data_IF_215432123933
#
_entry.id   IF_215432123933
#
_cell.length_a   1.000
_cell.length_b   1.000
_cell.length_c   1.000
_cell.angle_alpha   90.00
_cell.angle_beta   90.00
_cell.angle_gamma   90.00
#
_symmetry.space_group_name_H-M   'P 1'
#
loop_
_entity.id
_entity.type
_entity.pdbx_description
1 polymer ?
#
# COMPACT_ATOMS: atom_id res chain seq x y z
N UNK A 1 11.74 -5.57 -10.24
CA UNK A 1 10.12 -5.92 -9.88
C UNK A 1 9.71 -7.33 -8.97
N UNK A 2 10.49 -8.28 -9.90
CA UNK A 2 10.26 -9.57 -8.95
C UNK A 2 11.05 -9.55 -7.62
N UNK A 3 11.80 -9.22 -7.32
CA UNK A 3 13.02 -8.86 -6.27
C UNK A 3 12.03 -8.43 -4.94
N UNK A 4 10.73 -7.05 -5.56
CA UNK A 4 10.74 -6.61 -4.53
C UNK A 4 8.79 -7.36 -4.10
N UNK A 5 8.48 -8.36 -4.45
CA UNK A 5 7.73 -9.24 -3.96
C UNK A 5 7.98 -10.41 -3.44
N UNK A 6 9.59 -10.83 -4.05
CA UNK A 6 10.07 -11.81 -3.16
C UNK A 6 10.60 -11.49 -1.73
N UNK A 7 10.74 -10.54 -1.57
CA UNK A 7 11.47 -9.28 -0.13
C UNK A 7 9.90 -9.32 0.89
N UNK A 8 8.57 -9.23 0.15
CA UNK A 8 7.30 -9.45 0.78
C UNK A 8 6.71 -10.45 1.41
N UNK A 9 7.00 -11.74 0.58
CA UNK A 9 6.86 -12.95 0.95
C UNK A 9 7.41 -13.37 2.12
N UNK A 10 9.34 -12.78 1.99
CA UNK A 10 10.14 -13.21 2.78
C UNK A 10 9.47 -12.54 4.15
N UNK A 11 8.86 -11.71 4.03
CA UNK A 11 8.64 -10.66 5.04
C UNK A 11 9.71 -9.54 5.48
N UNK A 12 10.40 -9.46 4.62
CA UNK A 12 11.69 -8.19 4.68
C UNK A 12 10.79 -7.00 4.23
N UNK A 13 9.95 -6.38 4.92
CA UNK A 13 9.08 -5.47 4.68
C UNK A 13 9.77 -4.22 4.00
N UNK A 14 10.98 -3.40 5.22
CA UNK A 14 11.72 -2.42 5.20
C UNK A 14 12.53 -2.97 4.06
N UNK A 15 12.70 -3.48 3.53
CA UNK A 15 14.26 -3.66 2.30
C UNK A 15 12.92 -4.01 1.06
N UNK A 16 12.37 -4.10 1.16
CA UNK A 16 11.09 -4.51 -0.04
C UNK A 16 10.72 -2.98 -0.28
N UNK A 17 10.44 -2.51 0.63
CA UNK A 17 10.04 -0.46 0.50
C UNK A 17 10.85 0.33 -0.19
N UNK A 18 12.28 -0.27 0.56
CA UNK A 18 13.41 0.83 -0.57
C UNK A 18 13.80 0.09 -1.74
N UNK A 19 13.41 -0.99 -2.16
CA UNK A 19 13.48 -1.35 -3.78
C UNK A 19 12.28 -1.19 -4.20
N UNK A 20 11.30 -0.96 -4.16
CA UNK A 20 9.87 -0.37 -4.43
C UNK A 20 10.18 1.23 -4.73
N UNK A 21 10.41 2.00 -3.75
CA UNK A 21 10.59 2.95 -3.80
C UNK A 21 12.08 3.34 -4.69
N UNK A 22 12.82 3.05 -4.93
CA UNK A 22 14.12 2.54 -5.95
C UNK A 22 13.60 2.74 -7.27
N UNK A 23 12.43 1.69 -7.64
CA UNK A 23 11.92 1.23 -9.10
C UNK A 23 10.80 2.57 -9.18
N UNK A 24 9.97 3.51 -8.40
CA UNK A 24 9.21 4.52 -8.51
C UNK A 24 10.24 5.42 -8.60
N UNK A 25 11.42 5.64 -7.88
CA UNK A 25 11.90 6.90 -8.45
C UNK A 25 12.71 6.60 -10.02
N UNK A 26 12.67 5.35 -10.58
CA UNK A 26 13.40 5.37 -11.31
C UNK A 26 12.29 5.44 -12.74
N UNK A 27 10.85 4.88 -12.63
CA UNK A 27 9.53 4.92 -13.42
C UNK A 27 8.75 5.25 -12.73
N UNK A 28 8.12 6.38 -12.51
CA UNK A 28 6.70 6.85 -11.59
C UNK A 28 5.52 6.45 -12.47
N UNK A 29 5.48 6.01 -13.86
CA UNK A 29 4.12 5.86 -14.35
C UNK A 29 3.91 4.51 -14.11
N UNK A 30 4.47 3.47 -13.58
CA UNK A 30 4.24 2.26 -13.27
C UNK A 30 3.58 2.18 -11.73
N UNK A 31 2.21 1.19 -11.96
CA UNK A 31 1.60 1.16 -10.32
C UNK A 31 1.78 0.02 -9.81
N UNK A 32 3.02 -1.26 -10.27
CA UNK A 32 3.04 -2.19 -9.46
C UNK A 32 3.95 -1.96 -8.46
N UNK A 33 5.24 -1.06 -8.40
CA UNK A 33 5.84 -0.65 -7.40
C UNK A 33 4.84 -0.05 -5.92
N UNK A 34 3.83 0.82 -6.46
CA UNK A 34 2.81 1.35 -5.61
C UNK A 34 2.64 0.21 -4.42
N UNK A 35 1.82 -0.62 -5.51
CA UNK A 35 1.10 -2.23 -4.53
C UNK A 35 2.39 -2.61 -3.94
N UNK A 36 3.32 -2.93 -4.28
CA UNK A 36 4.08 -3.64 -3.64
C UNK A 36 4.54 -2.26 -2.06
N UNK A 37 4.68 -1.32 -2.20
CA UNK A 37 4.54 -0.23 -0.94
C UNK A 37 3.15 -0.41 -0.12
N UNK A 38 2.35 -0.29 -0.69
CA UNK A 38 1.01 -0.25 0.32
C UNK A 38 1.23 -1.90 0.82
N UNK A 39 1.43 -3.08 0.49
CA UNK A 39 1.38 -4.14 0.96
C UNK A 39 2.28 -3.88 2.00
N UNK A 40 3.81 -3.87 1.67
CA UNK A 40 5.18 -3.77 2.38
C UNK A 40 4.61 -2.70 3.76
N UNK A 41 3.88 -1.25 3.55
CA UNK A 41 3.73 -0.53 4.95
C UNK A 41 2.54 -1.14 5.58
N UNK A 42 0.79 -1.29 4.72
CA UNK A 42 0.32 -2.26 5.42
C UNK A 42 0.68 -3.60 6.48
N UNK A 43 1.94 -4.68 6.10
CA UNK A 43 2.32 -5.05 7.29
C UNK A 43 3.32 -4.78 8.55
N UNK A 44 3.39 -3.44 8.04
CA UNK A 44 4.44 -2.56 9.25
C UNK A 44 3.52 -2.24 10.10
N UNK A 45 2.13 -1.74 10.06
CA UNK A 45 1.18 -1.23 10.59
C UNK A 45 1.00 0.26 9.88
N UNK A 46 1.52 1.02 9.33
CA UNK A 46 1.59 2.01 8.85
C UNK A 46 0.70 2.27 7.93
N UNK A 47 0.03 2.79 8.88
CA UNK A 47 -1.90 2.21 7.90
C UNK A 47 -2.04 3.40 6.75
N UNK A 48 -1.30 5.15 7.61
CA UNK A 48 -1.69 6.42 6.62
C UNK A 48 -0.70 6.29 5.42
N UNK A 49 0.46 5.37 5.64
CA UNK A 49 1.33 5.29 4.20
C UNK A 49 0.96 4.36 3.22
N UNK A 50 0.75 3.77 3.63
CA UNK A 50 -0.03 2.31 3.01
C UNK A 50 -1.53 2.97 2.35
N UNK A 51 -2.56 3.33 2.79
CA UNK A 51 -3.15 4.25 1.85
C UNK A 51 -3.04 5.06 1.23
N UNK A 52 -1.71 5.92 1.00
CA UNK A 52 -1.37 6.53 0.34
C UNK A 52 -0.66 5.78 -0.75
N UNK A 53 0.09 5.23 -0.92
CA UNK A 53 0.74 4.25 -1.85
C UNK A 53 -0.12 3.54 -2.71
N UNK A 54 -1.41 2.98 -2.02
CA UNK A 54 -2.75 2.16 -2.71
C UNK A 54 -3.29 3.45 -3.25
N UNK A 55 -3.71 4.83 -3.00
CA UNK A 55 -4.51 5.33 -3.99
C UNK A 55 -3.43 5.70 -5.23
N UNK A 56 -2.12 6.26 -5.11
CA UNK A 56 -1.34 6.31 -6.35
C UNK A 56 -1.49 4.96 -7.15
N UNK A 57 -1.51 3.94 -6.65
CA UNK A 57 -1.38 2.55 -7.55
C UNK A 57 -2.64 2.94 -8.50
N UNK A 58 -4.11 2.78 -7.64
CA UNK A 58 -5.24 2.97 -7.77
C UNK A 58 -5.29 4.23 -9.12
N UNK A 59 -4.59 5.54 -8.81
CA UNK A 59 -4.81 6.52 -10.06
C UNK A 59 -4.19 5.78 -11.35
N UNK A 60 -2.90 4.84 -11.02
CA UNK A 60 -2.21 4.87 -11.97
C UNK A 60 -2.60 3.40 -12.80
N UNK A 61 -3.60 2.58 -12.06
CA UNK A 61 -4.68 1.75 -13.35
C UNK A 61 -6.32 1.87 -13.40
N UNK A 62 -5.94 1.89 -14.53
CA UNK A 62 -6.84 2.57 -15.68
C UNK A 62 -7.90 1.08 -15.98
N UNK A 63 -8.24 0.03 -15.24
CA UNK A 63 -9.16 -0.75 -15.31
C UNK A 63 -9.65 -1.13 -14.21
N UNK A 64 -10.75 -1.80 -14.14
CA UNK A 64 -11.70 -2.29 -13.37
C UNK A 64 -10.95 -4.03 -12.28
N UNK A 65 -9.90 -3.64 -12.26
CA UNK A 65 -9.11 -4.98 -11.90
C UNK A 65 -9.89 -5.69 -10.81
N UNK A 66 -9.93 -6.89 -10.38
CA UNK A 66 -10.30 -7.51 -8.93
C UNK A 66 -9.19 -6.68 -7.97
N UNK A 67 -7.88 -6.65 -8.61
CA UNK A 67 -7.11 -6.11 -7.53
C UNK A 67 -7.65 -4.64 -6.81
N UNK A 68 -8.16 -4.10 -7.97
CA UNK A 68 -8.91 -2.97 -7.40
C UNK A 68 -9.54 -3.26 -5.92
N UNK A 69 -10.34 -3.83 -5.92
CA UNK A 69 -11.78 -4.38 -5.38
C UNK A 69 -11.05 -4.47 -3.79
N UNK A 70 -9.96 -5.36 -3.94
CA UNK A 70 -9.05 -5.28 -2.88
C UNK A 70 -8.51 -4.50 -2.36
N UNK A 71 -7.53 -3.73 -3.06
CA UNK A 71 -7.24 -2.40 -2.54
C UNK A 71 -7.94 -1.50 -1.73
N UNK A 72 -9.48 -1.05 -2.40
CA UNK A 72 -10.24 -0.65 -1.95
C UNK A 72 -10.85 -0.92 -0.36
N UNK A 73 -10.99 -2.30 -0.47
CA UNK A 73 -11.13 -2.56 1.16
C UNK A 73 -10.00 -2.31 2.40
N UNK A 74 -8.73 -2.36 1.82
CA UNK A 74 -7.71 -2.00 2.85
C UNK A 74 -8.20 -0.70 3.38
N UNK A 75 -8.19 0.14 1.75
CA UNK A 75 -8.45 1.64 2.07
C UNK A 75 -9.70 1.73 2.99
N UNK A 76 -10.70 1.17 2.80
CA UNK A 76 -11.86 1.40 3.84
C UNK A 76 -11.59 0.64 5.37
N UNK A 77 -10.80 -0.10 5.25
CA UNK A 77 -10.39 -0.57 6.83
C UNK A 77 -9.46 0.09 7.68
N UNK A 78 -8.33 0.54 6.64
CA UNK A 78 -7.89 1.76 7.70
C UNK A 78 -8.63 3.27 7.72
N UNK A 79 -9.46 3.15 7.06
CA UNK A 79 -10.41 4.72 7.42
C UNK A 79 -10.89 4.20 8.44
N UNK A 80 -11.44 2.93 8.64
CA UNK A 80 -12.67 2.39 9.69
C UNK A 80 -11.56 2.75 11.30
N UNK A 81 -10.54 2.07 10.68
CA UNK A 81 -9.42 1.79 12.17
C UNK A 81 -9.35 3.17 12.83
N UNK A 82 -8.98 4.49 11.60
CA UNK A 82 -8.53 5.64 12.01
C UNK A 82 -9.87 6.58 12.78
N UNK A 83 -10.98 6.11 11.87
CA UNK A 83 -12.41 6.39 12.38
C UNK A 83 -12.75 6.51 13.98
N UNK A 84 -12.79 4.85 14.62
CA UNK A 84 -12.65 3.83 15.80
C UNK A 84 -11.77 4.53 16.40
N UNK A 85 -10.71 5.21 16.00
CA UNK A 85 -9.66 5.78 17.33
C UNK A 85 -10.10 7.02 17.42
N UNK A 86 -10.50 7.73 16.84
CA UNK A 86 -11.10 9.46 17.02
C UNK A 86 -12.38 9.51 17.87
N UNK A 87 -13.54 7.99 17.68
CA UNK A 87 -14.40 8.20 18.72
C UNK A 87 -14.40 7.38 20.10
N UNK A 88 -12.97 7.14 20.66
CA UNK A 88 -12.73 6.54 21.97
C UNK A 88 -12.38 7.73 22.82
N UNK A 89 -12.31 8.87 22.50
CA UNK A 89 -12.13 9.79 23.56
C UNK A 89 -13.57 11.09 23.87
N UNK A 90 -14.47 10.28 24.35
CA UNK A 90 -15.49 10.64 24.48
C UNK A 90 -16.28 10.16 25.69
N UNK A 91 -15.62 9.72 26.86
CA UNK A 91 -16.12 9.56 27.70
C UNK A 91 -15.87 10.13 29.22
#
# INVERSE_FOLDING_TARGET
EAEGFELLAAGQFTTAIERFEAAVAADDTRAQPFRGLGIAQGRLGQEAASVAAWRLYLALTDRDDRERRQVERVILDAERRRGLSGEMEAE
#
